data_IF_608447737013
#
_entry.id   IF_608447737013
#
_cell.length_a   1.000
_cell.length_b   1.000
_cell.length_c   1.000
_cell.angle_alpha   90.00
_cell.angle_beta   90.00
_cell.angle_gamma   90.00
#
_symmetry.space_group_name_H-M   'P 1'
#
loop_
_entity.id
_entity.type
_entity.pdbx_description
1 polymer ?
#
# COMPACT_ATOMS: atom_id res chain seq x y z
N UNK A 1 -9.11 -9.29 13.99
CA UNK A 1 -9.72 -10.75 13.84
C UNK A 1 -10.78 -10.65 15.02
N UNK A 2 -10.03 -11.04 15.82
CA UNK A 2 -10.72 -11.31 17.38
C UNK A 2 -11.65 -10.61 17.87
N UNK A 3 -11.78 -9.24 18.31
CA UNK A 3 -13.01 -8.66 18.36
C UNK A 3 -14.30 -8.68 17.71
N UNK A 4 -13.85 -8.55 16.44
CA UNK A 4 -15.27 -9.08 15.52
C UNK A 4 -16.01 -10.06 15.78
N UNK A 5 -15.10 -11.22 16.02
CA UNK A 5 -15.59 -12.71 16.08
C UNK A 5 -16.23 -12.44 17.91
N UNK A 6 -15.73 -12.13 18.59
CA UNK A 6 -16.20 -12.14 20.04
C UNK A 6 -17.17 -11.57 19.83
N UNK A 7 -17.78 -10.09 19.07
CA UNK A 7 -18.98 -9.47 19.10
C UNK A 7 -20.01 -10.46 18.17
N UNK A 8 -19.39 -10.61 17.09
CA UNK A 8 -20.57 -11.88 16.37
C UNK A 8 -20.83 -13.18 17.15
N UNK A 9 -20.09 -13.64 18.24
CA UNK A 9 -20.43 -14.83 18.98
C UNK A 9 -21.56 -14.19 19.86
N UNK A 10 -21.39 -13.06 20.16
CA UNK A 10 -22.40 -12.06 21.50
C UNK A 10 -24.22 -11.93 20.78
N UNK A 11 -23.85 -11.42 19.45
CA UNK A 11 -25.28 -11.82 18.95
C UNK A 11 -25.68 -12.92 18.53
N UNK A 12 -24.60 -13.88 18.23
CA UNK A 12 -25.65 -15.32 17.73
C UNK A 12 -26.01 -16.00 18.78
N UNK A 13 -25.59 -15.38 20.21
CA UNK A 13 -25.95 -16.28 21.53
C UNK A 13 -27.69 -15.42 21.52
N UNK A 14 -27.63 -14.22 21.34
CA UNK A 14 -28.59 -13.63 21.62
C UNK A 14 -29.87 -13.56 20.86
N UNK A 15 -29.53 -14.01 19.43
CA UNK A 15 -30.74 -14.87 18.18
C UNK A 15 -30.94 -16.31 18.75
N UNK A 16 -30.11 -17.26 19.76
CA UNK A 16 -30.42 -18.22 19.87
C UNK A 16 -31.50 -18.30 21.15
N UNK A 17 -31.25 -17.07 22.05
CA UNK A 17 -32.00 -16.67 23.01
C UNK A 17 -33.33 -16.79 23.12
N UNK A 18 -33.53 -15.53 22.13
CA UNK A 18 -34.82 -15.41 21.10
C UNK A 18 -35.26 -15.64 20.28
N UNK A 19 -34.65 -17.24 19.89
CA UNK A 19 -35.29 -18.19 18.95
C UNK A 19 -35.39 -17.63 17.43
N UNK A 20 -34.51 -16.94 16.84
CA UNK A 20 -34.45 -16.28 15.70
C UNK A 20 -33.57 -17.48 15.14
N UNK A 21 -32.30 -17.82 15.50
CA UNK A 21 -32.11 -19.71 15.18
C UNK A 21 -31.76 -20.46 15.88
N UNK A 22 -31.62 -21.74 15.47
CA UNK A 22 -31.38 -23.03 15.93
C UNK A 22 -30.36 -23.21 16.45
N UNK A 23 -30.06 -24.28 17.42
CA UNK A 23 -28.86 -24.36 18.15
C UNK A 23 -27.70 -24.87 17.05
N UNK A 24 -28.32 -25.96 16.11
CA UNK A 24 -27.11 -26.19 14.98
C UNK A 24 -26.53 -24.58 14.30
N UNK A 25 -27.27 -23.84 13.81
CA UNK A 25 -27.09 -22.90 13.40
C UNK A 25 -25.92 -22.33 14.14
N UNK A 26 -26.25 -21.94 15.41
CA UNK A 26 -25.36 -21.61 16.07
C UNK A 26 -23.99 -21.87 16.06
N UNK A 27 -24.15 -23.29 16.54
CA UNK A 27 -22.80 -23.84 16.84
C UNK A 27 -21.64 -23.72 14.96
N UNK A 28 -22.54 -24.17 13.78
CA UNK A 28 -22.30 -23.82 12.77
C UNK A 28 -21.49 -22.31 12.52
N UNK A 29 -22.31 -21.56 12.64
CA UNK A 29 -21.95 -20.31 12.00
C UNK A 29 -20.75 -19.40 13.30
N UNK A 30 -20.60 -19.77 14.44
CA UNK A 30 -19.76 -19.46 15.16
C UNK A 30 -18.41 -20.20 15.06
N UNK A 31 -18.17 -21.10 14.27
CA UNK A 31 -17.29 -21.97 13.68
C UNK A 31 -16.55 -21.66 12.65
N UNK A 32 -17.24 -20.87 11.72
CA UNK A 32 -17.25 -20.15 10.21
C UNK A 32 -16.15 -18.96 10.58
N UNK A 33 -14.67 -19.07 9.63
CA UNK A 33 -14.25 -17.74 9.67
C UNK A 33 -14.72 -16.39 8.78
N UNK A 34 -14.51 -15.33 9.75
CA UNK A 34 -15.37 -14.10 9.53
C UNK A 34 -14.60 -13.92 8.09
N UNK A 35 -15.54 -14.42 6.75
CA UNK A 35 -14.58 -13.61 5.16
C UNK A 35 -15.24 -12.16 4.83
N UNK A 36 -14.57 -11.37 5.35
CA UNK A 36 -14.63 -9.77 5.16
C UNK A 36 -13.58 -9.63 4.20
N UNK A 37 -14.27 -8.79 2.98
CA UNK A 37 -13.49 -8.34 1.91
C UNK A 37 -14.16 -6.36 1.92
N UNK A 38 -12.79 -5.44 1.20
CA UNK A 38 -12.88 -4.04 1.40
C UNK A 38 -13.79 -3.78 0.19
N UNK A 39 -15.30 -3.24 0.32
CA UNK A 39 -15.86 -2.84 -0.57
C UNK A 39 -15.73 -1.60 -0.87
N UNK A 40 -15.19 -1.30 -1.76
CA UNK A 40 -14.79 0.50 -2.78
C UNK A 40 -14.53 0.26 -3.78
N UNK A 41 -14.65 1.47 -4.40
CA UNK A 41 -14.55 1.92 -5.84
C UNK A 41 -13.42 1.31 -6.33
N UNK A 42 -13.55 0.76 -7.75
CA UNK A 42 -12.38 -0.14 -8.12
C UNK A 42 -11.46 1.40 -8.88
N UNK A 43 -10.53 1.20 -8.14
CA UNK A 43 -9.25 2.52 -8.52
C UNK A 43 -8.60 2.25 -9.59
N UNK A 44 -9.48 2.39 -10.67
CA UNK A 44 -8.90 2.27 -12.16
C UNK A 44 -7.64 2.73 -12.76
N UNK A 45 -7.01 4.18 -12.04
CA UNK A 45 -5.91 4.81 -12.12
C UNK A 45 -5.40 5.19 -10.93
N UNK A 46 -4.28 5.25 -10.63
CA UNK A 46 -3.59 6.28 -9.38
C UNK A 46 -2.87 7.39 -9.68
N UNK A 47 -3.40 8.22 -9.41
CA UNK A 47 -3.15 10.09 -9.98
C UNK A 47 -2.99 10.96 -8.69
N UNK A 48 -1.85 10.21 -7.30
CA UNK A 48 -2.48 10.98 -5.74
C UNK A 48 -2.02 12.67 -5.81
N UNK A 49 -1.29 13.17 -6.37
CA UNK A 49 -0.99 14.57 -7.09
C UNK A 49 -2.43 14.99 -7.65
N UNK A 50 -3.15 14.67 -8.49
CA UNK A 50 -4.45 15.16 -8.90
C UNK A 50 -5.63 15.29 -8.05
N UNK A 51 -5.29 14.06 -7.53
CA UNK A 51 -6.64 13.48 -6.68
C UNK A 51 -7.01 14.29 -5.29
N UNK A 52 -5.09 14.82 -4.62
CA UNK A 52 -5.05 15.89 -4.01
C UNK A 52 -5.08 17.48 -4.15
N UNK A 53 -5.06 17.86 -5.42
CA UNK A 53 -5.58 18.87 -6.45
C UNK A 53 -6.70 19.18 -5.86
N UNK A 54 -7.39 18.39 -6.08
CA UNK A 54 -9.02 17.87 -6.75
C UNK A 54 -9.34 18.55 -5.58
N UNK A 55 -9.47 17.82 -4.19
CA UNK A 55 -9.25 17.79 -2.90
C UNK A 55 -9.25 18.77 -2.11
N UNK A 56 -8.18 19.86 -2.15
CA UNK A 56 -8.09 20.92 -1.98
C UNK A 56 -9.13 21.91 -2.54
N UNK A 57 -9.15 21.78 -4.04
CA UNK A 57 -10.35 22.67 -4.27
C UNK A 57 -11.46 22.70 -4.25
N UNK A 58 -12.24 21.48 -3.70
CA UNK A 58 -13.37 20.79 -3.58
C UNK A 58 -13.48 21.67 -2.10
N UNK A 59 -12.53 21.41 -1.27
CA UNK A 59 -12.82 21.46 0.27
C UNK A 59 -12.84 23.48 0.26
N UNK A 60 -11.85 23.80 -0.45
CA UNK A 60 -12.07 25.86 -0.72
C UNK A 60 -13.13 25.85 -0.99
N UNK A 61 -14.08 25.08 -2.01
CA UNK A 61 -14.95 25.91 -2.70
C UNK A 61 -16.40 25.55 -1.82
N UNK A 62 -16.38 23.99 -1.10
CA UNK A 62 -17.70 23.46 -0.44
C UNK A 62 -17.49 22.97 1.04
N UNK A 63 -15.94 23.41 1.46
CA UNK A 63 -15.60 23.03 3.32
C UNK A 63 -16.00 21.48 3.42
N UNK A 64 -16.39 21.51 4.60
CA UNK A 64 -16.79 19.70 4.60
C UNK A 64 -17.86 18.96 4.12
N UNK A 65 -18.81 19.94 3.49
CA UNK A 65 -19.83 19.28 2.35
C UNK A 65 -19.36 18.52 1.13
N UNK A 66 -17.94 19.06 0.83
CA UNK A 66 -16.96 18.46 -0.38
C UNK A 66 -16.81 16.57 0.12
N UNK A 67 -17.15 16.14 1.31
CA UNK A 67 -16.97 15.07 1.43
C UNK A 67 -18.10 14.13 1.79
N UNK A 68 -19.47 14.93 2.06
CA UNK A 68 -20.60 14.25 2.49
C UNK A 68 -21.48 13.97 1.49
N UNK A 69 -21.60 14.82 0.92
CA UNK A 69 -22.73 15.14 -0.43
C UNK A 69 -22.47 13.79 -1.45
N UNK A 70 -21.46 13.42 -1.33
CA UNK A 70 -21.43 12.31 -2.54
C UNK A 70 -20.84 12.72 -4.10
N UNK A 71 -20.11 13.45 -4.45
CA UNK A 71 -19.87 14.55 -5.43
C UNK A 71 -19.38 13.68 -6.22
N UNK A 72 -19.40 13.85 -8.40
CA UNK A 72 -18.52 13.08 -9.34
C UNK A 72 -18.15 14.46 -9.73
N UNK A 73 -16.88 14.01 -9.27
CA UNK A 73 -15.97 15.35 -10.18
C UNK A 73 -14.88 14.56 -11.38
N UNK A 74 -15.20 15.64 -12.61
CA UNK A 74 -14.84 15.13 -13.66
C UNK A 74 -13.38 16.47 -13.71
N UNK A 75 -12.17 15.71 -14.15
CA UNK A 75 -11.27 16.47 -14.39
C UNK A 75 -10.85 16.35 -15.82
N UNK A 76 -9.92 17.43 -15.99
CA UNK A 76 -9.77 17.63 -17.63
C UNK A 76 -8.62 17.01 -18.19
N UNK A 77 -7.66 16.46 -17.14
CA UNK A 77 -6.67 15.35 -17.35
C UNK A 77 -6.81 14.29 -17.65
N UNK A 78 -6.71 13.43 -18.68
CA UNK A 78 -6.24 12.35 -19.29
C UNK A 78 -5.80 10.94 -18.42
N UNK A 79 -6.35 10.23 -18.30
CA UNK A 79 -4.99 9.39 -17.63
C UNK A 79 -3.82 8.91 -18.39
N UNK A 80 -3.78 9.42 -19.89
CA UNK A 80 -2.48 9.28 -20.72
C UNK A 80 -1.63 9.97 -20.52
N UNK A 81 -1.71 11.39 -20.66
CA UNK A 81 -1.07 12.38 -20.75
C UNK A 81 -0.62 12.73 -18.90
N UNK A 82 -1.57 12.14 -17.70
CA UNK A 82 -1.10 12.08 -16.47
C UNK A 82 0.11 10.69 -16.20
N UNK A 83 0.07 9.93 -16.80
CA UNK A 83 1.24 9.05 -17.50
C UNK A 83 2.57 9.11 -18.00
N UNK A 84 2.00 10.02 -18.61
CA UNK A 84 3.27 10.59 -19.23
C UNK A 84 4.39 11.55 -18.45
N UNK A 85 3.59 12.62 -18.29
CA UNK A 85 4.06 13.48 -17.21
C UNK A 85 5.03 12.69 -16.01
N UNK A 86 3.95 11.93 -15.18
CA UNK A 86 4.76 11.11 -14.20
C UNK A 86 6.09 10.50 -14.90
N UNK A 87 6.12 9.87 -16.08
CA UNK A 87 7.35 9.45 -16.86
C UNK A 87 8.43 10.21 -16.84
N UNK A 88 8.16 11.18 -17.57
CA UNK A 88 8.83 12.47 -17.53
C UNK A 88 9.86 12.79 -16.39
N UNK A 89 9.14 13.36 -15.70
CA UNK A 89 9.13 13.67 -13.77
C UNK A 89 10.31 12.81 -13.97
N UNK A 90 10.19 11.52 -13.38
CA UNK A 90 10.74 10.87 -13.49
C UNK A 90 12.14 10.25 -13.92
N UNK A 91 12.37 10.14 -14.72
CA UNK A 91 13.19 9.69 -15.81
C UNK A 91 13.92 10.76 -15.70
N UNK A 92 13.75 12.16 -16.06
CA UNK A 92 14.91 13.01 -15.78
C UNK A 92 15.31 13.78 -14.68
N UNK A 93 14.45 13.15 -13.47
CA UNK A 93 15.41 13.38 -11.80
C UNK A 93 15.86 12.03 -11.98
N UNK A 94 15.86 10.98 -11.97
CA UNK A 94 16.87 9.86 -12.28
C UNK A 94 18.10 9.99 -12.95
N UNK A 95 18.09 10.87 -14.54
CA UNK A 95 18.76 10.55 -15.45
C UNK A 95 19.72 11.92 -14.54
N UNK A 96 19.40 12.72 -14.15
CA UNK A 96 20.09 13.95 -13.62
C UNK A 96 20.78 13.28 -11.95
N UNK A 97 20.31 12.56 -11.49
CA UNK A 97 21.11 12.00 -10.19
C UNK A 97 21.57 11.04 -10.39
N UNK A 98 22.06 10.03 -11.48
CA UNK A 98 22.83 9.36 -12.06
C UNK A 98 24.00 10.00 -12.97
N UNK A 99 24.03 11.17 -12.84
CA UNK A 99 25.09 11.94 -13.86
C UNK A 99 25.65 12.83 -12.38
N UNK A 100 25.35 12.92 -10.99
CA UNK A 100 25.81 13.45 -10.13
C UNK A 100 26.46 12.52 -8.77
N UNK A 101 26.62 11.35 -9.14
CA UNK A 101 27.65 10.37 -8.23
C UNK A 101 26.71 9.60 -7.35
N UNK A 102 27.14 8.58 -6.72
CA UNK A 102 26.20 7.57 -6.17
C UNK A 102 26.57 8.24 -4.53
N UNK A 103 25.34 8.87 -3.67
CA UNK A 103 25.03 9.47 -2.50
C UNK A 103 25.30 7.89 -1.47
N UNK A 104 25.78 7.21 -1.34
CA UNK A 104 25.93 5.98 -0.43
C UNK A 104 24.61 4.73 -0.57
N UNK A 105 24.75 4.38 0.17
CA UNK A 105 23.46 3.64 0.50
C UNK A 105 22.25 3.63 1.63
N UNK A 106 21.47 3.53 1.41
CA UNK A 106 20.40 3.86 2.49
C UNK A 106 20.54 3.38 4.14
N UNK A 107 20.60 1.80 3.57
CA UNK A 107 21.17 1.11 5.06
C UNK A 107 21.95 0.11 4.62
N UNK A 108 22.83 0.06 5.78
CA UNK A 108 24.34 -1.18 5.83
C UNK A 108 23.78 -2.48 6.94
N UNK A 109 23.15 -3.64 6.02
CA UNK A 109 23.07 -4.55 6.97
C UNK A 109 23.79 -5.57 7.55
N UNK A 110 25.33 -5.29 7.23
CA UNK A 110 26.37 -5.89 8.03
C UNK A 110 27.33 -5.40 7.58
N UNK A 111 28.44 -5.45 8.52
CA UNK A 111 30.22 -4.79 8.33
C UNK A 111 30.99 -4.97 7.95
N UNK A 112 32.18 -4.71 7.04
CA UNK A 112 33.20 -4.87 6.60
C UNK A 112 33.82 -6.37 7.35
N UNK A 113 34.04 -6.87 7.12
CA UNK A 113 34.79 -8.66 7.76
C UNK A 113 33.59 -9.03 9.17
N UNK A 114 32.22 -9.06 8.63
CA UNK A 114 31.27 -10.02 9.14
C UNK A 114 30.57 -10.75 8.63
N UNK A 115 30.40 -11.80 8.82
CA UNK A 115 29.40 -12.79 7.60
C UNK A 115 28.39 -12.02 7.57
N UNK A 116 27.96 -12.39 5.99
CA UNK A 116 27.03 -11.53 5.37
C UNK A 116 25.70 -12.51 5.63
N UNK A 117 24.55 -11.73 5.78
CA UNK A 117 23.32 -12.09 6.59
C UNK A 117 23.05 -13.45 5.47
N UNK A 118 21.87 -14.31 5.90
CA UNK A 118 21.40 -14.93 4.73
C UNK A 118 20.47 -14.36 4.19
N UNK A 119 20.16 -14.66 2.97
CA UNK A 119 18.86 -14.61 2.56
C UNK A 119 17.65 -14.58 2.55
N UNK A 120 16.94 -15.25 3.87
CA UNK A 120 15.70 -14.70 4.43
C UNK A 120 15.85 -13.75 5.19
N UNK A 121 16.90 -13.47 5.80
CA UNK A 121 17.06 -12.22 6.94
C UNK A 121 17.42 -10.88 5.56
N UNK A 122 17.93 -11.04 4.46
CA UNK A 122 17.61 -9.82 3.89
C UNK A 122 16.62 -9.60 2.97
N UNK A 123 16.02 -10.53 2.48
CA UNK A 123 14.31 -10.85 1.88
C UNK A 123 13.23 -10.12 2.93
N UNK A 124 13.31 -10.89 3.96
CA UNK A 124 12.05 -10.20 5.29
C UNK A 124 12.53 -8.73 5.39
N UNK A 125 13.97 -8.85 5.49
CA UNK A 125 14.34 -6.71 5.46
C UNK A 125 13.72 -5.95 4.45
N UNK A 126 13.99 -6.22 3.10
CA UNK A 126 13.65 -5.48 1.89
C UNK A 126 12.02 -5.82 1.86
N UNK A 127 11.29 -6.41 2.20
CA UNK A 127 10.24 -6.53 2.47
C UNK A 127 9.14 -5.47 3.37
N UNK A 128 10.12 -5.53 4.20
CA UNK A 128 9.50 -4.13 5.02
C UNK A 128 9.83 -2.81 4.46
N UNK A 129 10.43 -2.56 3.73
CA UNK A 129 10.94 -1.06 2.99
C UNK A 129 9.69 -1.09 2.19
N UNK A 130 9.49 0.17 2.14
CA UNK A 130 8.77 0.92 0.65
C UNK A 130 9.35 0.95 -0.49
N UNK A 131 8.87 0.45 -1.56
CA UNK A 131 8.82 1.02 -2.77
C UNK A 131 8.49 2.05 -3.22
N UNK A 132 9.42 2.72 -4.31
CA UNK A 132 8.97 3.87 -4.64
C UNK A 132 9.03 4.28 -6.05
N UNK A 133 7.64 3.88 -6.54
CA UNK A 133 7.37 3.87 -8.04
C UNK A 133 8.25 3.14 -8.76
N UNK A 134 9.23 3.08 -9.49
CA UNK A 134 9.28 1.80 -10.45
C UNK A 134 11.05 1.53 -9.47
N UNK A 135 10.91 1.59 -8.21
CA UNK A 135 12.29 1.45 -7.41
C UNK A 135 12.34 0.78 -6.47
N UNK A 136 12.79 -0.50 -6.24
CA UNK A 136 12.25 -1.51 -5.26
C UNK A 136 13.78 -1.68 -4.90
N UNK A 137 13.54 -1.93 -3.23
CA UNK A 137 14.34 -1.82 -2.78
C UNK A 137 15.56 -2.97 -2.93
N UNK A 138 16.73 -3.44 -2.91
CA UNK A 138 17.50 -3.74 -3.31
C UNK A 138 18.91 -3.56 -2.36
N UNK A 139 19.39 -5.38 -1.88
CA UNK A 139 20.87 -5.18 -0.92
C UNK A 139 22.07 -5.63 -2.39
N UNK A 140 22.69 -4.73 -2.24
CA UNK A 140 23.87 -5.27 -2.64
C UNK A 140 25.13 -6.31 -2.05
N UNK A 141 24.97 -7.62 -2.64
CA UNK A 141 25.63 -8.70 -2.06
C UNK A 141 27.28 -9.26 -2.60
N UNK A 142 27.40 -8.40 -3.80
CA UNK A 142 28.95 -8.28 -4.13
C UNK A 142 29.46 -7.17 -5.40
N UNK A 143 30.41 -6.66 -5.15
CA UNK A 143 30.05 -5.11 -5.87
C UNK A 143 32.03 -5.42 -6.27
N UNK A 144 32.02 -5.01 -7.64
CA UNK A 144 33.47 -4.50 -8.24
C UNK A 144 33.46 -2.80 -8.94
N UNK A 145 34.57 -2.36 -9.48
CA UNK A 145 34.50 -1.28 -9.86
C UNK A 145 33.71 -0.88 -11.26
N UNK A 146 33.40 -2.61 -12.20
CA UNK A 146 32.27 -2.39 -13.23
C UNK A 146 31.17 -2.88 -12.66
N UNK A 147 31.11 -3.50 -11.72
CA UNK A 147 29.60 -4.69 -11.89
C UNK A 147 29.16 -4.92 -10.67
N UNK A 148 28.32 -4.93 -9.71
CA UNK A 148 27.65 -5.15 -8.51
C UNK A 148 26.36 -5.88 -8.91
N UNK A 149 26.19 -7.13 -8.10
CA UNK A 149 25.00 -8.26 -7.80
C UNK A 149 24.39 -8.22 -6.65
N UNK A 150 22.91 -7.28 -6.84
CA UNK A 150 21.84 -6.98 -6.19
C UNK A 150 21.15 -8.26 -6.11
N UNK A 151 20.26 -8.61 -4.84
CA UNK A 151 18.78 -9.09 -4.35
C UNK A 151 17.88 -8.28 -4.30
#
# INVERSE_FOLDING_TARGET
>A
MDRAVARRNVVLSRMLDEGYITQQQFDQTRTEAINANYHAPEIAFSAPYLSEMVRQEMYNRYGESAYEDGYRIYTTITRKVQQAAQQAVRNNVLDYDMRHGYRGPANVLWKVGESAWDNNKITDTLKALPTYGPLLPAAVTSANPQEATAM
#
